data_IF_653066227830
#
_entry.id   IF_653066227830
#
_cell.length_a   1.000
_cell.length_b   1.000
_cell.length_c   1.000
_cell.angle_alpha   90.00
_cell.angle_beta   90.00
_cell.angle_gamma   90.00
#
_symmetry.space_group_name_H-M   'P 1'
#
loop_
_entity.id
_entity.type
_entity.pdbx_description
1 polymer ?
#
# COMPACT_ATOMS: atom_id res chain seq x y z
N UNK A 1 -22.10 -14.38 15.80
CA UNK A 1 -22.13 -12.24 15.90
C UNK A 1 -21.29 -11.78 15.13
N UNK A 2 -22.61 -10.61 14.53
CA UNK A 2 -22.07 -9.63 13.61
C UNK A 2 -21.23 -8.71 13.84
N UNK A 3 -20.40 -8.31 13.74
CA UNK A 3 -19.72 -6.68 13.92
C UNK A 3 -19.52 -5.94 12.60
N UNK A 4 -19.57 -4.85 12.90
CA UNK A 4 -19.95 -3.63 12.06
C UNK A 4 -18.10 -3.24 12.36
N UNK A 5 -17.49 -3.25 10.88
CA UNK A 5 -15.88 -2.36 11.06
C UNK A 5 -15.53 -1.10 9.79
N UNK A 6 -15.79 -0.69 10.40
CA UNK A 6 -15.14 0.95 9.92
C UNK A 6 -13.76 0.85 9.93
N UNK A 7 -13.34 0.86 8.94
CA UNK A 7 -12.10 1.55 8.35
C UNK A 7 -11.73 2.79 7.65
N UNK A 8 -10.97 3.72 8.11
CA UNK A 8 -10.72 4.53 7.63
C UNK A 8 -9.23 4.91 6.85
N UNK A 9 -8.75 5.75 6.44
CA UNK A 9 -7.15 6.49 5.91
C UNK A 9 -6.65 5.60 7.11
N UNK A 10 -6.17 6.03 8.50
CA UNK A 10 -5.75 5.78 8.88
C UNK A 10 -5.62 3.94 9.14
N UNK A 11 -6.42 3.69 8.85
CA UNK A 11 -6.24 2.17 8.99
C UNK A 11 -6.05 1.75 8.03
N UNK A 12 -4.86 2.10 6.73
CA UNK A 12 -4.40 2.14 5.45
C UNK A 12 -3.71 0.18 5.29
N UNK A 13 -3.16 -0.13 6.36
CA UNK A 13 -2.05 -1.83 6.86
C UNK A 13 -3.29 -2.35 6.72
N UNK A 14 -4.42 -2.19 7.20
CA UNK A 14 -5.51 -3.12 7.15
C UNK A 14 -6.44 -3.14 5.53
N UNK A 15 -6.44 -2.50 5.36
CA UNK A 15 -7.17 -2.00 4.16
C UNK A 15 -6.24 -2.77 3.32
N UNK A 16 -4.71 -2.81 3.01
CA UNK A 16 -4.09 -3.27 1.70
C UNK A 16 -3.62 -4.96 2.56
N UNK A 17 -3.77 -5.46 3.64
CA UNK A 17 -3.92 -6.70 3.84
C UNK A 17 -5.45 -7.31 3.50
N UNK A 18 -6.73 -6.67 3.65
CA UNK A 18 -7.70 -7.39 3.22
C UNK A 18 -7.83 -7.44 1.54
N UNK A 19 -7.65 -6.44 0.83
CA UNK A 19 -7.20 -6.23 -0.24
C UNK A 19 -6.44 -7.91 -1.07
N UNK A 20 -5.27 -7.69 -0.58
CA UNK A 20 -4.77 -9.05 -0.85
C UNK A 20 -4.85 -10.16 -0.38
N UNK A 21 -5.69 -10.41 0.26
CA UNK A 21 -6.39 -11.75 0.65
C UNK A 21 -7.51 -12.25 -0.69
N UNK A 22 -7.25 -13.68 -1.16
CA UNK A 22 -8.29 -14.22 -1.71
C UNK A 22 -10.02 -13.62 -1.51
N UNK A 23 -10.64 -13.76 -2.37
CA UNK A 23 -12.07 -13.37 -2.32
C UNK A 23 -12.99 -13.88 -0.93
N UNK A 24 -13.82 -13.77 -0.24
CA UNK A 24 -14.19 -14.36 0.79
C UNK A 24 -13.99 -15.36 1.72
N UNK A 25 -12.28 -14.85 1.83
CA UNK A 25 -11.49 -15.49 2.57
C UNK A 25 -10.78 -14.31 4.19
N UNK A 26 -11.90 -12.99 3.96
CA UNK A 26 -11.39 -12.58 5.11
C UNK A 26 -11.95 -12.63 6.47
N UNK A 27 -12.80 -13.26 6.15
CA UNK A 27 -13.67 -13.13 7.71
C UNK A 27 -12.97 -14.80 8.18
N UNK A 28 -12.92 -15.76 7.19
CA UNK A 28 -11.43 -16.80 7.94
C UNK A 28 -10.46 -16.51 8.35
N UNK A 29 -9.48 -15.65 7.63
CA UNK A 29 -8.25 -15.30 8.21
C UNK A 29 -8.56 -14.35 9.61
N UNK A 30 -9.82 -13.54 9.95
CA UNK A 30 -10.03 -13.13 10.72
C UNK A 30 -10.16 -13.69 12.25
N UNK A 31 -11.08 -14.40 11.54
CA UNK A 31 -10.72 -15.84 12.92
C UNK A 31 -9.95 -16.57 13.34
N UNK A 32 -9.12 -17.33 12.49
CA UNK A 32 -7.20 -17.65 12.40
C UNK A 32 -6.64 -17.12 13.50
N UNK A 33 -7.09 -15.47 13.25
CA UNK A 33 -5.68 -14.37 13.89
C UNK A 33 -6.41 -13.91 15.34
N UNK A 34 -7.40 -14.06 15.72
CA UNK A 34 -8.09 -13.94 16.83
C UNK A 34 -7.75 -15.62 17.91
N UNK A 35 -8.21 -16.50 16.92
CA UNK A 35 -7.74 -17.85 18.09
C UNK A 35 -6.73 -17.99 18.04
N UNK A 36 -5.69 -17.38 17.24
CA UNK A 36 -4.28 -16.97 17.77
C UNK A 36 -3.76 -16.31 18.75
N UNK A 37 -4.70 -15.13 18.77
CA UNK A 37 -4.33 -13.84 19.75
C UNK A 37 -4.44 -14.40 21.48
N UNK A 38 -5.83 -15.26 21.27
CA UNK A 38 -6.68 -16.00 22.61
C UNK A 38 -5.81 -16.73 23.27
N UNK A 39 -4.88 -17.37 22.25
CA UNK A 39 -3.50 -18.71 22.92
C UNK A 39 -2.70 -17.35 23.23
N UNK A 40 -2.57 -16.41 23.48
CA UNK A 40 -1.11 -15.61 23.38
C UNK A 40 0.16 -15.87 22.40
N UNK A 41 -0.61 -16.29 21.06
CA UNK A 41 0.59 -16.70 19.73
C UNK A 41 -0.15 -15.35 19.00
N UNK A 42 0.59 -15.07 17.81
CA UNK A 42 0.30 -14.31 16.91
C UNK A 42 0.34 -15.18 15.45
N UNK A 43 -1.26 -15.24 14.51
CA UNK A 43 -0.89 -15.98 13.66
C UNK A 43 -0.15 -15.70 12.59
N UNK A 44 0.64 -16.77 12.27
CA UNK A 44 1.65 -17.16 11.23
C UNK A 44 0.67 -16.97 9.42
N UNK A 45 1.22 -15.78 9.18
CA UNK A 45 -0.04 -15.90 7.61
C UNK A 45 1.17 -14.72 6.59
N UNK A 46 1.47 -15.66 5.53
CA UNK A 46 2.15 -14.85 4.30
C UNK A 46 1.41 -13.34 4.52
N UNK A 47 2.01 -12.36 4.25
CA UNK A 47 1.16 -10.89 4.00
C UNK A 47 1.83 -10.86 3.24
N UNK A 48 1.12 -10.11 2.04
CA UNK A 48 1.89 -8.58 1.07
C UNK A 48 0.96 -8.01 1.19
N UNK A 49 2.03 -6.76 1.28
CA UNK A 49 0.70 -5.66 1.14
C UNK A 49 1.28 -4.94 -0.27
N UNK A 50 0.36 -4.35 -0.81
CA UNK A 50 0.17 -3.19 -2.08
C UNK A 50 0.71 -2.48 -1.30
N UNK A 51 1.31 -1.11 -2.69
CA UNK A 51 1.64 0.64 -2.50
C UNK A 51 0.67 1.43 -3.05
N UNK A 52 -0.39 0.77 -3.26
CA UNK A 52 -1.74 1.79 -3.94
C UNK A 52 -2.29 2.14 -2.33
N UNK A 53 -3.19 3.51 -2.77
CA UNK A 53 -3.54 3.91 -1.96
C UNK A 53 -4.96 3.59 -1.26
N UNK A 54 -4.73 3.26 0.03
CA UNK A 54 -5.79 2.50 0.92
C UNK A 54 -7.09 3.71 0.94
N UNK A 55 -8.44 2.95 0.37
CA UNK A 55 -9.69 3.92 0.60
C UNK A 55 -10.45 3.22 1.47
N UNK A 56 -10.62 4.30 2.55
CA UNK A 56 -11.85 4.06 3.29
C UNK A 56 -12.94 2.60 2.86
N UNK A 57 -13.47 1.90 3.69
CA UNK A 57 -14.23 0.61 4.11
C UNK A 57 -15.03 0.10 5.27
N UNK A 58 -16.01 -0.43 4.96
CA UNK A 58 -17.02 -0.40 5.90
C UNK A 58 -16.46 -2.55 5.77
N UNK A 59 -16.84 -3.11 6.67
CA UNK A 59 -16.37 -4.41 7.01
C UNK A 59 -17.75 -5.06 8.18
N UNK A 60 -18.24 -6.23 7.54
CA UNK A 60 -19.03 -6.96 8.20
C UNK A 60 -18.41 -8.27 8.83
N UNK A 61 -17.73 -8.83 9.48
CA UNK A 61 -16.86 -9.57 10.49
C UNK A 61 -18.14 -10.51 11.38
N UNK A 62 -18.03 -11.48 11.30
CA UNK A 62 -19.04 -12.57 11.67
C UNK A 62 -18.00 -13.90 12.74
N UNK A 63 -18.43 -13.44 14.00
CA UNK A 63 -17.56 -14.80 14.47
C UNK A 63 -18.16 -15.59 15.29
N UNK A 64 -17.04 -16.80 15.55
CA UNK A 64 -18.31 -17.23 17.06
C UNK A 64 -18.35 -16.75 18.22
N UNK A 65 -19.75 -16.79 18.50
CA UNK A 65 -19.91 -16.22 20.19
C UNK A 65 -18.85 -17.58 20.97
N UNK A 66 -18.24 -18.10 20.78
CA UNK A 66 -17.17 -18.83 21.78
C UNK A 66 -15.90 -18.07 22.18
N UNK A 67 -15.59 -17.71 20.45
CA UNK A 67 -14.49 -16.78 20.37
C UNK A 67 -14.59 -15.43 20.47
N UNK A 68 -16.31 -14.59 20.60
CA UNK A 68 -16.39 -13.21 20.64
C UNK A 68 -15.89 -13.60 22.56
N UNK A 69 -16.25 -14.54 23.48
CA UNK A 69 -16.86 -14.49 24.83
C UNK A 69 -14.93 -14.62 25.52
N UNK A 70 -14.33 -15.79 24.53
CA UNK A 70 -12.74 -15.87 24.97
C UNK A 70 -12.07 -14.60 24.66
N UNK A 71 -12.26 -13.62 23.57
CA UNK A 71 -12.07 -12.03 23.35
C UNK A 71 -12.12 -11.15 24.32
N UNK A 72 -13.33 -11.34 25.33
CA UNK A 72 -13.74 -10.68 25.74
C UNK A 72 -13.20 -10.64 27.40
N UNK A 73 -12.81 -12.26 27.61
CA UNK A 73 -12.34 -12.72 28.79
C UNK A 73 -11.09 -12.58 28.89
N UNK A 74 -10.37 -12.89 27.54
CA UNK A 74 -8.45 -13.39 27.85
C UNK A 74 -7.91 -12.18 26.88
N UNK A 75 -8.61 -11.10 25.81
CA UNK A 75 -8.01 -10.44 25.56
C UNK A 75 -8.70 -8.89 26.33
N UNK A 76 -9.63 -9.34 26.49
CA UNK A 76 -10.15 -7.73 27.39
C UNK A 76 -10.58 -6.57 26.59
N UNK A 77 -11.09 -7.27 25.03
CA UNK A 77 -11.81 -6.23 24.59
C UNK A 77 -13.53 -6.23 25.29
N UNK A 78 -14.35 -4.91 24.98
CA UNK A 78 -14.90 -4.19 25.94
C UNK A 78 -16.23 -4.08 24.80
N UNK A 79 -17.19 -4.60 24.85
CA UNK A 79 -18.54 -4.30 24.05
C UNK A 79 -18.59 -3.65 22.74
N UNK A 80 -18.36 -2.39 23.43
CA UNK A 80 -18.61 -0.82 23.00
C UNK A 80 -16.96 -0.74 22.03
N UNK A 81 -16.08 -1.45 22.15
CA UNK A 81 -14.76 -1.23 21.60
C UNK A 81 -14.40 -2.56 20.98
N UNK A 82 -14.95 -3.49 20.71
CA UNK A 82 -14.79 -5.02 19.89
C UNK A 82 -13.94 -4.65 18.57
N UNK A 83 -14.88 -3.99 17.90
CA UNK A 83 -13.74 -3.31 16.72
C UNK A 83 -12.32 -3.35 16.24
N UNK A 84 -12.12 -2.30 17.72
CA UNK A 84 -10.89 -1.61 17.84
C UNK A 84 -10.33 -2.78 18.13
N UNK A 85 -10.46 -3.46 18.62
CA UNK A 85 -9.77 -4.93 19.64
C UNK A 85 -9.44 -5.75 18.13
N UNK A 86 -10.81 -5.89 17.66
CA UNK A 86 -9.89 -6.89 16.22
C UNK A 86 -9.29 -6.03 15.11
N UNK A 87 -8.99 -4.70 14.95
CA UNK A 87 -7.92 -4.12 14.62
C UNK A 87 -7.12 -3.89 14.70
N UNK A 88 -6.28 -4.20 16.17
CA UNK A 88 -5.28 -4.09 16.83
C UNK A 88 -4.54 -5.31 16.32
N UNK A 89 -5.23 -6.43 16.85
CA UNK A 89 -5.24 -8.11 16.38
C UNK A 89 -4.40 -8.10 15.13
N UNK A 90 -5.22 -7.24 14.28
CA UNK A 90 -4.76 -7.59 12.50
C UNK A 90 -3.43 -6.63 12.28
N UNK A 91 -3.53 -5.47 12.87
CA UNK A 91 -2.32 -4.74 12.72
C UNK A 91 -1.11 -5.62 13.79
N UNK A 92 -1.08 -6.02 14.79
CA UNK A 92 0.12 -7.02 15.35
C UNK A 92 0.37 -7.97 14.26
N UNK A 93 -0.76 -8.75 13.71
CA UNK A 93 -0.19 -9.48 12.97
C UNK A 93 0.56 -9.44 11.75
N UNK A 94 0.63 -8.54 11.16
CA UNK A 94 0.57 -7.77 10.02
C UNK A 94 2.01 -6.98 10.76
N UNK A 95 2.28 -6.44 11.72
CA UNK A 95 3.13 -6.34 12.07
C UNK A 95 4.44 -7.68 12.18
N UNK A 96 4.15 -8.29 12.52
CA UNK A 96 5.19 -9.20 12.51
C UNK A 96 5.49 -10.32 11.37
N UNK A 97 4.40 -9.95 10.99
CA UNK A 97 4.59 -11.10 9.54
C UNK A 97 4.55 -10.57 8.35
N UNK A 98 4.39 -9.82 8.50
CA UNK A 98 4.93 -8.27 7.28
C UNK A 98 6.51 -8.08 6.88
N UNK A 99 7.00 -8.16 5.68
CA UNK A 99 8.82 -8.30 5.90
C UNK A 99 8.47 -6.87 4.27
N UNK A 100 8.69 -5.82 4.87
CA UNK A 100 8.47 -4.87 3.50
C UNK A 100 9.57 -5.50 2.79
N UNK A 101 9.56 -5.62 1.33
CA UNK A 101 10.34 -5.76 0.59
C UNK A 101 11.53 -4.91 0.62
N UNK A 102 12.83 -5.16 0.49
CA UNK A 102 13.63 -4.28 0.51
C UNK A 102 13.50 -3.22 -0.41
N UNK A 103 13.56 -1.85 0.43
CA UNK A 103 13.41 -0.71 -0.27
C UNK A 103 14.10 -0.83 -1.80
N UNK A 104 13.72 -1.01 -2.90
CA UNK A 104 14.85 -1.01 -4.26
C UNK A 104 15.42 0.53 -3.71
N UNK A 105 16.52 0.69 -3.57
CA UNK A 105 17.21 2.37 -3.74
C UNK A 105 17.93 2.04 -5.41
N UNK A 106 17.29 2.76 -5.98
CA UNK A 106 17.66 2.95 -7.50
C UNK A 106 19.37 3.79 -7.20
N UNK A 107 20.24 3.25 -7.58
CA UNK A 107 21.64 4.06 -7.51
C UNK A 107 21.44 5.33 -7.78
N UNK A 108 21.91 6.52 -7.51
CA UNK A 108 21.50 7.51 -7.17
C UNK A 108 22.46 8.42 -8.34
N UNK A 109 23.46 7.65 -8.98
CA UNK A 109 24.16 7.80 -9.76
C UNK A 109 23.26 7.48 -11.06
N UNK A 110 21.94 6.38 -10.78
CA UNK A 110 21.18 6.41 -12.30
C UNK A 110 20.10 7.45 -11.98
N UNK A 111 19.75 7.65 -11.22
CA UNK A 111 18.66 8.71 -11.12
C UNK A 111 19.23 10.05 -11.64
N UNK A 112 20.57 10.40 -11.82
CA UNK A 112 21.39 11.49 -11.93
C UNK A 112 21.50 11.81 -13.56
N UNK A 113 21.97 10.25 -14.07
CA UNK A 113 21.87 10.09 -15.37
C UNK A 113 21.06 10.57 -16.16
N UNK A 114 19.53 9.99 -15.67
CA UNK A 114 18.24 10.60 -16.59
C UNK A 114 18.13 11.72 -16.48
N UNK A 115 18.32 12.41 -15.40
CA UNK A 115 17.79 13.87 -14.83
C UNK A 115 18.71 14.77 -16.02
N UNK A 116 20.09 14.44 -16.22
CA UNK A 116 21.27 15.05 -16.86
C UNK A 116 20.78 15.07 -18.64
N UNK A 117 20.44 13.52 -19.07
CA UNK A 117 19.92 13.51 -20.21
C UNK A 117 18.34 14.35 -20.72
N UNK A 118 17.65 14.55 -19.58
CA UNK A 118 16.54 15.20 -19.35
C UNK A 118 16.86 16.82 -19.91
N UNK A 119 17.54 17.20 -18.80
CA UNK A 119 18.34 18.47 -18.95
C UNK A 119 18.73 18.83 -20.69
N UNK A 120 19.98 18.06 -20.94
CA UNK A 120 20.44 18.09 -22.11
C UNK A 120 19.47 18.01 -23.00
N UNK A 121 18.12 17.24 -23.27
CA UNK A 121 16.92 17.62 -23.92
C UNK A 121 16.44 18.84 -23.96
N UNK A 122 15.83 19.26 -23.04
CA UNK A 122 15.67 21.01 -22.70
C UNK A 122 16.08 21.73 -23.19
N UNK A 123 17.52 21.77 -23.09
CA UNK A 123 18.23 22.18 -23.68
C UNK A 123 18.47 23.07 -25.26
N UNK A 124 18.71 21.64 -25.79
CA UNK A 124 18.55 21.34 -27.36
C UNK A 124 17.28 21.76 -27.66
N UNK A 125 16.32 21.63 -27.04
CA UNK A 125 14.81 22.17 -27.67
C UNK A 125 14.97 23.60 -27.94
N UNK A 126 14.89 24.14 -26.61
CA UNK A 126 15.21 25.58 -26.83
C UNK A 126 16.41 25.84 -27.64
N UNK A 127 16.95 25.50 -28.08
CA UNK A 127 18.04 26.05 -28.78
C UNK A 127 17.42 25.59 -30.27
N UNK A 128 16.72 25.27 -30.65
CA UNK A 128 16.28 24.68 -31.80
C UNK A 128 14.87 25.42 -32.32
N UNK A 129 13.91 26.12 -31.10
CA UNK A 129 13.17 26.74 -31.20
C UNK A 129 13.21 27.96 -30.84
N UNK A 130 14.38 28.64 -30.52
CA UNK A 130 14.40 30.01 -30.12
C UNK A 130 14.06 30.96 -31.44
N UNK A 131 14.59 30.82 -32.78
CA UNK A 131 13.82 31.64 -33.69
C UNK A 131 12.76 31.08 -34.59
N UNK A 132 11.71 30.30 -34.04
CA UNK A 132 10.38 29.59 -34.70
C UNK A 132 9.32 30.59 -34.35
N UNK A 133 8.36 30.59 -35.28
CA UNK A 133 6.96 31.46 -34.61
C UNK A 133 6.00 30.97 -34.13
N UNK A 134 6.38 29.07 -34.04
CA UNK A 134 5.40 28.39 -33.68
C UNK A 134 6.11 27.92 -32.22
N UNK A 135 7.06 28.38 -31.74
CA UNK A 135 7.69 28.34 -30.35
C UNK A 135 6.97 27.56 -29.21
N UNK A 136 6.05 28.53 -28.65
CA UNK A 136 5.71 27.16 -27.82
C UNK A 136 4.55 26.42 -27.93
N UNK A 137 4.25 26.07 -28.99
CA UNK A 137 3.52 24.74 -29.35
C UNK A 137 4.78 23.50 -29.44
N UNK A 138 5.63 23.72 -30.08
CA UNK A 138 7.26 23.25 -29.88
C UNK A 138 7.66 22.77 -28.92
N UNK A 139 7.21 23.74 -27.85
CA UNK A 139 8.24 23.41 -26.37
C UNK A 139 7.12 22.70 -25.81
N UNK A 140 6.07 22.71 -25.64
CA UNK A 140 4.81 21.96 -25.33
C UNK A 140 4.82 20.84 -25.55
N UNK A 141 5.07 20.30 -26.94
CA UNK A 141 5.12 19.21 -27.42
C UNK A 141 6.85 18.17 -26.96
N UNK A 142 7.50 19.22 -26.78
CA UNK A 142 8.52 18.80 -26.33
C UNK A 142 8.70 18.61 -25.22
N UNK A 143 7.94 19.49 -24.31
CA UNK A 143 7.70 18.76 -22.81
C UNK A 143 6.90 17.63 -22.69
N UNK A 144 5.61 17.19 -23.59
CA UNK A 144 5.14 15.92 -23.22
C UNK A 144 6.02 14.85 -23.77
N UNK A 145 6.71 14.80 -24.98
CA UNK A 145 7.42 13.97 -24.65
C UNK A 145 8.43 13.65 -23.69
N UNK A 146 9.24 14.75 -22.95
CA UNK A 146 9.83 14.42 -21.92
C UNK A 146 9.46 13.42 -20.84
N UNK A 147 8.09 14.04 -20.52
CA UNK A 147 7.52 13.39 -19.69
C UNK A 147 7.04 12.57 -19.40
N UNK A 148 6.70 11.63 -20.59
CA UNK A 148 6.32 10.27 -21.09
C UNK A 148 7.69 9.52 -21.26
N UNK A 149 9.03 10.18 -21.62
CA UNK A 149 10.33 9.53 -21.63
C UNK A 149 10.70 9.30 -20.38
N UNK A 150 9.94 10.20 -19.51
CA UNK A 150 11.16 10.28 -17.62
C UNK A 150 10.34 8.61 -17.60
N UNK A 151 8.80 9.03 -17.31
CA UNK A 151 7.92 8.09 -16.60
C UNK A 151 8.47 6.91 -17.44
N UNK A 152 8.65 6.03 -18.62
CA UNK A 152 9.38 4.90 -19.11
C UNK A 152 10.67 4.57 -18.42
N UNK A 153 12.05 5.60 -18.72
CA UNK A 153 12.91 5.86 -17.89
C UNK A 153 13.16 5.28 -16.41
N UNK A 154 11.86 6.10 -15.56
CA UNK A 154 12.06 6.01 -14.60
C UNK A 154 11.49 4.34 -14.07
N UNK A 155 10.60 3.73 -15.23
CA UNK A 155 10.14 2.20 -14.21
C UNK A 155 10.78 1.44 -14.80
N UNK A 156 11.58 1.73 -16.13
CA UNK A 156 13.00 0.81 -17.03
C UNK A 156 14.03 0.54 -15.31
N UNK A 157 14.30 2.16 -14.47
CA UNK A 157 15.35 1.51 -13.43
C UNK A 157 14.69 1.08 -12.39
N UNK A 158 13.49 1.29 -11.94
CA UNK A 158 12.80 0.26 -10.92
C UNK A 158 12.77 -1.71 -11.27
N UNK A 159 12.27 -1.32 -12.18
CA UNK A 159 12.42 -3.18 -12.93
C UNK A 159 13.56 -3.84 -12.92
N UNK A 160 14.62 -3.20 -13.34
CA UNK A 160 16.29 -3.44 -13.11
C UNK A 160 16.87 -3.66 -11.64
N UNK A 161 16.34 -2.99 -10.27
CA UNK A 161 16.49 -2.99 -9.21
C UNK A 161 15.89 -3.99 -8.30
#
# INVERSE_FOLDING_TARGET
>A
MKFHVVLTESDGDIIRFIRALPEGKFNETVIKILRSAVRGKVAELPIELDDLPAAPKDLHIDLPEDLVRKCEGELGFKRGKFSTGVKNEILRCIHKNYKAPPKRCVPASEVEAVFKKANEFIVNQKKKTADTPDKDARMLDAYHYLINWLVEATEKVVERS
#
